data_IF_972621618076
#
_entry.id   IF_972621618076
#
_cell.length_a   1.000
_cell.length_b   1.000
_cell.length_c   1.000
_cell.angle_alpha   90.00
_cell.angle_beta   90.00
_cell.angle_gamma   90.00
#
_symmetry.space_group_name_H-M   'P 1'
#
loop_
_entity.id
_entity.type
_entity.pdbx_description
1 polymer ?
#
# COMPACT_ATOMS: atom_id res chain seq x y z
N UNK A 1 2.24 29.69 5.34
CA UNK A 1 2.06 28.36 6.24
C UNK A 1 2.58 27.35 5.16
N UNK A 2 3.45 27.52 3.97
CA UNK A 2 4.19 26.54 3.25
C UNK A 2 5.72 26.22 4.35
N UNK A 3 5.89 27.22 5.31
CA UNK A 3 7.43 27.15 5.35
C UNK A 3 7.07 26.49 7.07
N UNK A 4 6.03 26.38 7.78
CA UNK A 4 5.77 25.69 8.78
C UNK A 4 5.19 24.22 8.78
N UNK A 5 5.53 23.79 9.84
CA UNK A 5 5.36 22.03 9.37
C UNK A 5 4.22 22.06 9.70
N UNK A 6 2.73 22.67 10.40
CA UNK A 6 1.38 22.46 10.39
C UNK A 6 0.78 22.96 9.05
N UNK A 7 1.64 23.88 8.55
CA UNK A 7 1.08 24.16 7.21
C UNK A 7 1.68 22.89 6.08
N UNK A 8 2.45 22.27 6.23
CA UNK A 8 3.12 21.16 5.34
C UNK A 8 2.09 20.06 5.81
N UNK A 9 1.55 20.03 6.89
CA UNK A 9 0.58 18.71 7.50
C UNK A 9 -0.82 18.70 6.92
N UNK A 10 -1.08 20.03 6.76
CA UNK A 10 -2.34 20.34 6.22
C UNK A 10 -2.75 20.33 4.47
N UNK A 11 -1.26 21.09 4.24
CA UNK A 11 -1.37 20.54 2.28
C UNK A 11 -1.29 18.97 2.40
N UNK A 12 -0.45 18.35 2.84
CA UNK A 12 -0.38 16.89 2.74
C UNK A 12 -1.79 16.25 2.96
N UNK A 13 -2.66 16.43 4.02
CA UNK A 13 -4.02 15.96 4.32
C UNK A 13 -4.67 16.38 2.99
N UNK A 14 -4.46 17.48 2.24
CA UNK A 14 -5.48 17.50 0.97
C UNK A 14 -5.19 17.12 0.11
N UNK A 15 -3.64 16.81 -0.18
CA UNK A 15 -3.27 15.95 -1.12
C UNK A 15 -4.31 15.13 -1.02
N UNK A 16 -4.00 14.12 0.04
CA UNK A 16 -4.26 12.57 0.22
C UNK A 16 -5.79 12.22 -0.11
N UNK A 17 -6.70 13.31 0.65
CA UNK A 17 -8.02 13.97 0.40
C UNK A 17 -8.44 13.66 -0.84
N UNK A 18 -7.68 14.54 -1.71
CA UNK A 18 -7.87 14.83 -3.00
C UNK A 18 -7.46 14.13 -4.15
N UNK A 19 -6.21 12.65 -3.82
CA UNK A 19 -6.43 11.73 -4.08
C UNK A 19 -6.93 10.38 -4.34
N UNK A 20 -7.19 10.06 -2.97
CA UNK A 20 -8.40 9.26 -2.61
C UNK A 20 -9.62 9.52 -3.62
N UNK A 21 -10.36 10.75 -3.21
CA UNK A 21 -11.47 11.15 -4.13
C UNK A 21 -11.13 11.16 -5.56
N UNK A 22 -9.71 10.99 -6.75
CA UNK A 22 -9.88 10.41 -7.88
C UNK A 22 -9.96 9.42 -7.68
N UNK A 23 -9.15 8.44 -6.90
CA UNK A 23 -8.93 6.86 -7.19
C UNK A 23 -9.68 5.78 -7.21
N UNK A 24 -11.42 6.28 -6.52
CA UNK A 24 -12.72 5.65 -6.43
C UNK A 24 -13.22 5.89 -8.19
N UNK A 25 -13.56 6.65 -8.70
CA UNK A 25 -13.81 6.41 -9.99
C UNK A 25 -12.49 5.94 -10.92
N UNK A 26 -11.43 5.93 -10.61
CA UNK A 26 -10.54 5.72 -11.12
C UNK A 26 -10.55 4.12 -11.58
N UNK A 27 -11.05 3.54 -10.09
CA UNK A 27 -11.04 1.84 -9.80
C UNK A 27 -12.13 1.62 -10.52
N UNK A 28 -13.14 2.29 -10.80
CA UNK A 28 -14.40 1.65 -11.22
C UNK A 28 -14.17 1.67 -12.67
N UNK A 29 -13.31 1.64 -13.51
CA UNK A 29 -13.17 2.10 -14.85
C UNK A 29 -13.18 0.49 -15.60
N UNK A 30 -12.33 -0.34 -14.64
CA UNK A 30 -11.93 -1.31 -14.67
C UNK A 30 -13.21 -2.38 -14.88
N UNK A 31 -13.89 -2.36 -14.23
CA UNK A 31 -15.01 -3.62 -14.13
C UNK A 31 -16.53 -2.63 -15.11
N UNK A 32 -16.53 -1.27 -14.72
CA UNK A 32 -17.76 -0.59 -15.85
C UNK A 32 -17.14 -0.79 -17.64
N UNK A 33 -15.76 -0.43 -18.28
CA UNK A 33 -15.23 -0.38 -19.09
C UNK A 33 -14.46 -1.14 -19.64
N UNK A 34 -13.96 -2.05 -19.26
CA UNK A 34 -12.85 -3.18 -19.39
C UNK A 34 -13.57 -4.38 -19.72
N UNK A 35 -13.83 -4.88 -20.99
CA UNK A 35 -14.29 -6.22 -21.28
C UNK A 35 -13.48 -7.14 -20.40
N UNK A 36 -14.35 -8.04 -19.71
CA UNK A 36 -13.77 -9.30 -19.12
C UNK A 36 -12.30 -10.05 -19.43
N UNK A 37 -12.27 -10.22 -21.06
CA UNK A 37 -10.92 -11.20 -21.57
C UNK A 37 -9.72 -10.21 -22.03
N UNK A 38 -10.04 -8.54 -21.59
CA UNK A 38 -8.95 -7.70 -21.65
C UNK A 38 -8.60 -7.43 -20.17
N UNK A 39 -9.51 -7.76 -19.23
CA UNK A 39 -9.28 -6.83 -17.69
C UNK A 39 -7.82 -7.65 -17.29
N UNK A 40 -7.19 -9.02 -17.15
CA UNK A 40 -5.84 -9.29 -17.06
C UNK A 40 -4.84 -7.92 -17.85
N UNK A 41 -5.08 -7.63 -18.98
CA UNK A 41 -3.60 -7.09 -19.44
C UNK A 41 -4.24 -5.39 -18.73
N UNK A 42 -5.09 -5.25 -18.37
CA UNK A 42 -5.74 -3.90 -18.34
C UNK A 42 -4.91 -3.91 -17.00
N UNK A 43 -5.16 -4.58 -15.97
CA UNK A 43 -4.18 -4.96 -14.66
C UNK A 43 -3.29 -5.34 -14.54
N UNK A 44 -2.41 -5.47 -15.50
CA UNK A 44 -1.23 -5.20 -15.88
C UNK A 44 -0.54 -4.52 -16.15
N UNK A 45 -1.29 -3.61 -17.06
CA UNK A 45 -1.02 -2.45 -17.65
C UNK A 45 -0.97 -1.58 -16.43
N UNK A 46 -1.89 -1.31 -15.62
CA UNK A 46 -1.98 -0.67 -14.18
C UNK A 46 -1.14 -0.74 -13.34
N UNK A 47 -0.50 -2.48 -12.93
CA UNK A 47 0.34 -2.37 -11.70
C UNK A 47 1.32 -1.49 -12.81
N UNK A 48 2.40 -1.73 -13.86
CA UNK A 48 3.22 -1.42 -14.87
C UNK A 48 3.50 0.43 -14.60
N UNK A 49 2.22 0.51 -14.60
CA UNK A 49 1.84 2.13 -14.54
C UNK A 49 2.47 2.61 -12.72
N UNK A 50 1.62 2.04 -11.99
CA UNK A 50 1.76 2.34 -10.46
C UNK A 50 3.11 1.42 -10.30
N UNK A 51 4.02 0.73 -10.20
CA UNK A 51 5.57 0.41 -10.04
C UNK A 51 6.04 1.72 -10.78
N UNK A 52 6.39 2.29 -12.42
CA UNK A 52 6.70 3.20 -12.80
C UNK A 52 6.57 4.51 -12.03
N UNK A 53 4.98 4.94 -11.19
CA UNK A 53 5.00 5.83 -10.60
C UNK A 53 5.63 6.05 -9.44
N UNK A 54 5.94 5.04 -8.60
CA UNK A 54 6.01 4.95 -7.55
C UNK A 54 7.84 5.16 -7.69
N UNK A 55 8.34 4.33 -8.40
CA UNK A 55 10.06 4.27 -9.00
C UNK A 55 9.85 6.06 -9.38
N UNK A 56 9.31 5.96 -10.17
CA UNK A 56 10.03 7.66 -11.14
C UNK A 56 9.91 8.50 -10.05
N UNK A 57 8.65 8.86 -9.23
CA UNK A 57 8.06 9.70 -8.00
C UNK A 57 9.57 9.86 -6.91
N UNK A 58 10.29 8.46 -6.62
CA UNK A 58 10.92 8.48 -5.87
C UNK A 58 12.19 9.32 -6.37
N UNK A 59 12.49 8.62 -7.60
CA UNK A 59 14.02 9.13 -8.10
C UNK A 59 13.81 10.62 -8.60
N UNK A 60 12.69 11.22 -8.65
CA UNK A 60 12.55 12.74 -9.24
C UNK A 60 12.55 13.38 -8.39
N UNK A 61 11.43 12.80 -6.96
CA UNK A 61 11.70 13.37 -5.53
C UNK A 61 13.25 13.43 -5.12
N UNK A 62 14.39 12.29 -5.21
CA UNK A 62 15.32 12.87 -4.92
C UNK A 62 16.42 13.46 -5.44
N UNK A 63 15.90 13.75 -7.19
CA UNK A 63 16.61 14.43 -7.90
C UNK A 63 16.19 16.12 -7.73
N UNK A 64 14.82 16.53 -7.31
CA UNK A 64 14.52 17.68 -6.64
C UNK A 64 14.87 18.00 -5.46
N UNK A 65 15.43 17.33 -4.74
CA UNK A 65 15.65 17.51 -2.98
C UNK A 65 16.17 19.07 -2.56
N UNK A 66 16.73 19.31 -3.06
CA UNK A 66 17.65 20.68 -3.03
C UNK A 66 16.93 22.05 -3.45
N UNK A 67 15.51 21.51 -4.35
CA UNK A 67 14.84 22.36 -5.09
C UNK A 67 13.31 22.13 -5.04
N UNK A 68 12.90 22.04 -3.35
CA UNK A 68 11.50 20.79 -3.83
C UNK A 68 10.16 22.00 -4.36
N UNK A 69 10.44 23.30 -4.15
CA UNK A 69 9.30 24.44 -4.64
C UNK A 69 8.74 23.42 -6.44
N UNK A 70 10.31 23.38 -7.04
CA UNK A 70 10.38 23.14 -8.29
C UNK A 70 9.98 21.62 -8.43
N UNK A 71 10.03 20.69 -7.90
CA UNK A 71 10.23 19.32 -8.06
C UNK A 71 8.49 19.14 -7.62
N UNK A 72 7.78 19.72 -6.62
CA UNK A 72 6.14 19.45 -6.40
C UNK A 72 5.45 20.30 -7.61
N UNK A 73 6.02 21.47 -7.73
CA UNK A 73 5.53 22.10 -9.31
C UNK A 73 5.34 20.68 -10.09
N UNK A 74 6.23 20.38 -11.09
CA UNK A 74 6.86 19.59 -11.41
C UNK A 74 5.63 18.29 -11.66
N UNK A 75 5.98 17.46 -10.02
CA UNK A 75 4.75 16.58 -9.83
C UNK A 75 3.59 17.42 -10.24
N UNK A 76 2.64 18.07 -9.76
CA UNK A 76 1.23 18.87 -9.74
C UNK A 76 0.65 19.23 -11.40
N UNK A 77 2.40 19.63 -12.06
CA UNK A 77 1.54 19.52 -13.57
C UNK A 77 1.51 17.99 -14.30
N UNK A 78 2.57 17.78 -14.03
CA UNK A 78 2.34 15.97 -14.63
C UNK A 78 1.34 15.55 -14.40
N UNK A 79 0.85 15.91 -13.03
CA UNK A 79 -0.72 14.96 -12.54
C UNK A 79 -1.64 15.57 -13.32
N UNK A 80 -2.06 16.89 -13.12
CA UNK A 80 -2.54 17.54 -14.20
C UNK A 80 -2.81 17.30 -15.23
N UNK A 81 -1.40 17.19 -15.85
CA UNK A 81 -1.73 17.17 -17.65
C UNK A 81 -2.10 15.57 -18.08
N UNK A 82 -2.01 14.53 -16.90
CA UNK A 82 -2.18 13.38 -17.45
C UNK A 82 -3.76 13.35 -16.98
N UNK A 83 -3.89 13.83 -15.83
CA UNK A 83 -5.71 13.99 -15.97
C UNK A 83 -6.25 14.54 -16.91
N UNK A 84 -5.91 15.52 -17.59
CA UNK A 84 -6.20 15.97 -18.28
C UNK A 84 -6.58 15.46 -19.58
N UNK A 85 -5.31 14.73 -20.02
CA UNK A 85 -5.73 13.53 -21.40
C UNK A 85 -6.78 12.37 -21.05
N UNK A 86 -6.23 11.99 -19.61
CA UNK A 86 -7.26 11.13 -19.40
C UNK A 86 -8.86 11.45 -19.26
N UNK A 87 -9.14 12.31 -19.06
CA UNK A 87 -10.58 12.89 -19.11
C UNK A 87 -11.20 13.40 -20.77
N UNK A 88 -10.17 13.49 -21.73
CA UNK A 88 -10.58 14.14 -22.75
C UNK A 88 -10.63 12.70 -23.44
N UNK A 89 -9.48 12.07 -23.10
CA UNK A 89 -9.27 10.25 -24.26
C UNK A 89 -10.55 9.49 -23.62
N UNK A 90 -11.12 9.45 -22.78
CA UNK A 90 -12.32 8.75 -22.29
C UNK A 90 -13.58 9.67 -21.51
N UNK A 91 -14.24 10.08 -22.11
CA UNK A 91 -15.12 10.88 -22.47
C UNK A 91 -16.26 9.90 -21.88
N UNK A 92 -16.78 10.37 -20.40
CA UNK A 92 -17.86 9.91 -19.52
C UNK A 92 -19.35 10.17 -19.75
N UNK A 93 -20.15 9.07 -19.90
CA UNK A 93 -21.64 8.78 -20.47
C UNK A 93 -22.55 9.43 -19.04
N UNK A 94 -23.52 10.51 -19.24
CA UNK A 94 -24.37 10.88 -18.02
C UNK A 94 -25.15 9.88 -17.63
N UNK A 95 -25.31 9.20 -16.31
CA UNK A 95 -26.00 8.87 -16.07
C UNK A 95 -27.55 8.94 -14.99
N UNK A 96 -27.76 10.23 -16.29
CA UNK A 96 -29.04 10.98 -15.87
C UNK A 96 -30.92 10.14 -15.14
N UNK A 97 -30.37 9.15 -16.33
CA UNK A 97 -31.44 8.11 -16.10
C UNK A 97 -31.42 6.33 -14.98
N UNK A 98 -30.40 7.10 -14.45
CA UNK A 98 -30.45 5.95 -12.99
C UNK A 98 -31.32 6.61 -11.68
N UNK A 99 -32.01 5.82 -11.52
CA UNK A 99 -33.12 6.56 -10.19
C UNK A 99 -31.52 6.73 -9.25
N UNK A 100 -31.87 8.16 -8.37
CA UNK A 100 -30.38 8.51 -7.72
C UNK A 100 -31.53 8.19 -6.37
N UNK A 101 -30.95 7.43 -5.26
CA UNK A 101 -31.44 7.38 -3.54
C UNK A 101 -31.18 8.58 -3.24
N UNK A 102 -31.94 8.90 -1.99
CA UNK A 102 -31.30 10.07 -1.54
C UNK A 102 -30.22 10.00 -0.69
N UNK A 103 -29.24 10.99 -0.79
CA UNK A 103 -28.14 10.77 0.29
C UNK A 103 -28.21 10.88 1.42
N UNK A 104 -28.30 10.14 2.80
CA UNK A 104 -28.33 10.46 3.80
C UNK A 104 -26.86 9.77 4.70
N UNK A 105 -26.41 10.75 5.17
CA UNK A 105 -25.06 10.70 5.72
C UNK A 105 -25.05 9.64 6.19
N UNK A 106 -25.84 9.17 7.74
CA UNK A 106 -26.06 8.29 8.20
C UNK A 106 -26.02 6.63 7.71
N UNK A 107 -26.77 6.49 6.63
CA UNK A 107 -26.41 5.59 5.48
C UNK A 107 -25.25 5.37 5.03
N UNK A 108 -24.50 6.38 4.82
CA UNK A 108 -22.87 6.48 3.90
C UNK A 108 -22.06 6.15 5.29
N UNK A 109 -22.02 6.53 6.79
CA UNK A 109 -21.42 5.91 7.45
C UNK A 109 -21.35 4.68 7.43
N UNK A 110 -22.55 4.71 7.95
CA UNK A 110 -23.11 2.93 8.23
C UNK A 110 -22.30 2.21 7.27
N UNK A 111 -22.39 2.41 5.94
CA UNK A 111 -21.56 1.62 4.74
C UNK A 111 -19.84 0.99 5.35
N UNK A 112 -18.97 2.18 5.54
CA UNK A 112 -17.82 1.82 6.45
C UNK A 112 -18.03 0.95 7.89
N UNK A 113 -19.08 0.78 8.38
CA UNK A 113 -19.40 -0.76 9.69
C UNK A 113 -19.65 -1.85 8.62
N UNK A 114 -18.56 -2.75 8.98
CA UNK A 114 -19.13 -4.21 8.58
C UNK A 114 -18.77 -4.59 10.40
N UNK A 115 -20.05 -5.32 10.81
CA UNK A 115 -20.28 -5.74 12.10
C UNK A 115 -19.57 -7.32 12.45
N UNK A 116 -17.89 -7.27 13.24
CA UNK A 116 -16.95 -8.56 13.54
C UNK A 116 -17.73 -9.32 13.91
N UNK A 117 -18.51 -9.81 14.62
CA UNK A 117 -19.05 -10.70 15.28
C UNK A 117 -20.26 -11.85 14.12
N UNK A 118 -20.66 -10.59 13.40
CA UNK A 118 -21.47 -11.49 12.24
C UNK A 118 -20.59 -11.59 11.02
N UNK A 119 -19.56 -11.09 10.90
CA UNK A 119 -18.41 -11.42 9.65
C UNK A 119 -16.83 -11.77 10.50
N UNK A 120 -16.83 -13.04 11.20
CA UNK A 120 -15.56 -13.25 11.87
C UNK A 120 -14.58 -13.18 10.37
N UNK A 121 -14.68 -14.01 9.50
CA UNK A 121 -13.69 -14.09 8.15
C UNK A 121 -13.26 -12.62 7.64
N UNK A 122 -14.44 -12.15 7.51
CA UNK A 122 -14.01 -10.40 7.16
C UNK A 122 -13.24 -9.59 8.69
N UNK A 123 -13.04 -9.69 9.47
CA UNK A 123 -12.48 -8.87 10.68
C UNK A 123 -11.22 -9.47 10.84
N UNK A 124 -10.91 -11.03 10.87
CA UNK A 124 -9.67 -11.30 10.72
C UNK A 124 -8.86 -11.20 9.52
N UNK A 125 -9.14 -11.00 8.44
CA UNK A 125 -9.11 -10.31 6.93
C UNK A 125 -8.52 -9.48 7.01
N UNK A 126 -9.18 -7.89 7.43
CA UNK A 126 -8.69 -6.95 7.42
C UNK A 126 -7.90 -6.49 8.50
N UNK A 127 -8.22 -7.15 9.97
CA UNK A 127 -7.13 -7.40 10.77
C UNK A 127 -5.93 -7.56 10.38
N UNK A 128 -5.47 -8.41 9.74
CA UNK A 128 -4.53 -9.15 9.55
C UNK A 128 -3.26 -8.38 8.49
N UNK A 129 -4.31 -7.73 7.56
CA UNK A 129 -4.02 -6.42 6.05
C UNK A 129 -3.51 -5.18 6.58
N UNK A 130 -4.19 -4.97 7.94
CA UNK A 130 -4.11 -3.81 8.41
C UNK A 130 -2.92 -3.89 9.20
N UNK A 131 -2.17 -4.99 9.98
CA UNK A 131 -1.21 -5.55 10.88
C UNK A 131 0.04 -5.56 9.86
N UNK A 132 -0.33 -6.10 8.97
CA UNK A 132 0.74 -6.92 8.18
C UNK A 132 1.18 -5.03 7.55
N UNK A 133 0.33 -4.26 6.86
CA UNK A 133 0.66 -2.68 5.98
C UNK A 133 1.43 -1.79 7.34
N UNK A 134 1.22 -1.88 8.40
CA UNK A 134 1.34 -0.84 9.76
C UNK A 134 2.94 -1.04 9.51
N UNK A 135 3.02 -2.59 9.83
CA UNK A 135 4.05 -2.81 10.90
C UNK A 135 5.16 -3.08 9.29
N UNK A 136 5.22 -3.22 7.85
CA UNK A 136 5.79 -3.16 7.04
C UNK A 136 6.10 -1.33 6.77
N UNK A 137 5.19 -0.81 6.75
CA UNK A 137 5.18 0.96 6.47
C UNK A 137 5.83 1.78 7.65
N UNK A 138 5.58 0.99 8.47
CA UNK A 138 6.54 1.86 9.55
C UNK A 138 8.02 1.66 8.98
N UNK A 139 8.94 0.52 8.43
CA UNK A 139 9.90 0.73 8.06
C UNK A 139 10.47 1.07 6.61
N UNK A 140 9.73 0.75 6.04
CA UNK A 140 9.78 1.46 4.68
C UNK A 140 9.03 2.75 4.58
N UNK A 141 8.75 3.32 5.04
CA UNK A 141 8.42 5.04 5.32
C UNK A 141 8.89 5.65 5.74
N UNK A 142 9.92 5.09 6.64
CA UNK A 142 11.21 6.10 7.16
C UNK A 142 13.01 4.89 6.55
N UNK A 143 12.79 4.70 5.57
CA UNK A 143 13.62 3.93 4.98
C UNK A 143 14.84 5.21 4.74
N UNK A 144 14.63 6.69 3.74
CA UNK A 144 15.41 7.35 4.44
C UNK A 144 16.48 7.63 5.45
N UNK A 145 15.55 7.76 6.57
CA UNK A 145 16.02 8.46 8.05
C UNK A 145 16.72 7.11 8.61
N UNK A 146 16.16 6.09 8.50
CA UNK A 146 17.10 4.96 8.59
C UNK A 146 18.29 5.23 8.01
N UNK A 147 18.71 5.20 6.84
CA UNK A 147 19.62 5.34 5.87
C UNK A 147 20.96 6.64 6.34
N UNK A 148 19.99 7.86 6.72
CA UNK A 148 20.75 8.68 7.17
C UNK A 148 21.18 8.57 8.88
N UNK A 149 20.37 8.48 9.72
CA UNK A 149 20.78 8.62 11.00
C UNK A 149 20.95 6.91 11.56
N UNK A 150 20.61 6.25 11.19
CA UNK A 150 20.25 4.70 12.19
C UNK A 150 21.83 3.97 11.36
N UNK A 151 21.85 3.92 10.06
CA UNK A 151 23.29 3.49 9.57
C UNK A 151 24.48 4.68 9.25
N UNK A 152 24.15 5.85 9.51
CA UNK A 152 25.03 7.30 9.56
C UNK A 152 25.14 7.25 8.63
N UNK A 153 24.75 7.47 7.04
CA UNK A 153 25.00 7.63 6.08
C UNK A 153 25.37 9.24 5.37
N UNK A 154 24.24 9.88 6.49
CA UNK A 154 23.87 11.51 5.93
C UNK A 154 22.73 11.87 5.14
N UNK A 155 22.12 12.69 5.22
CA UNK A 155 20.64 13.09 4.56
C UNK A 155 20.81 13.02 3.22
N UNK A 156 22.22 13.76 2.61
CA UNK A 156 22.46 13.60 0.82
C UNK A 156 22.65 12.67 0.56
N UNK A 157 23.63 11.37 1.08
CA UNK A 157 23.74 10.14 0.68
C UNK A 157 22.86 9.12 0.60
N UNK A 158 21.67 9.71 2.04
CA UNK A 158 20.63 8.98 2.22
C UNK A 158 19.27 9.23 1.14
N UNK A 159 19.44 10.10 0.69
CA UNK A 159 18.16 10.76 -0.14
C UNK A 159 18.91 10.27 -1.66
N UNK A 160 19.86 9.83 -2.28
CA UNK A 160 20.36 9.18 -3.48
C UNK A 160 20.26 7.66 -3.35
N UNK A 161 20.82 7.17 -1.96
CA UNK A 161 20.62 5.55 -1.69
C UNK A 161 18.89 5.03 -1.47
N UNK A 162 18.29 5.57 -1.00
CA UNK A 162 16.73 5.47 -0.58
C UNK A 162 16.23 4.89 -1.96
N UNK A 163 15.86 5.32 -3.03
CA UNK A 163 14.90 5.01 -4.10
C UNK A 163 15.96 3.27 -4.25
N UNK A 164 17.05 3.25 -4.62
CA UNK A 164 17.98 2.31 -4.87
C UNK A 164 17.61 1.28 -3.98
N UNK A 165 17.44 1.49 -2.88
CA UNK A 165 16.77 0.36 -2.01
C UNK A 165 15.75 0.09 -1.93
N UNK A 166 14.66 0.69 -2.64
CA UNK A 166 13.13 0.75 -2.75
C UNK A 166 13.03 -0.40 -4.22
N UNK A 167 13.92 0.42 -5.36
CA UNK A 167 14.17 -0.60 -6.28
C UNK A 167 14.93 -2.17 -6.51
N UNK A 168 15.83 -2.40 -5.54
CA UNK A 168 16.19 -3.13 -5.34
C UNK A 168 14.93 -4.64 -4.78
N UNK A 169 14.02 -4.68 -4.30
CA UNK A 169 13.06 -5.26 -4.12
C UNK A 169 11.57 -5.55 -5.42
N UNK A 170 11.85 -5.10 -5.93
CA UNK A 170 11.20 -5.13 -7.29
C UNK A 170 11.39 -6.40 -7.84
N UNK A 171 12.69 -6.71 -8.56
CA UNK A 171 13.03 -8.26 -9.72
C UNK A 171 12.37 -9.25 -8.89
N UNK A 172 12.75 -9.16 -7.00
CA UNK A 172 11.64 -10.10 -6.26
C UNK A 172 10.39 -10.41 -6.40
N UNK A 173 10.07 -9.26 -6.22
CA UNK A 173 8.57 -8.87 -6.09
C UNK A 173 7.76 -9.85 -6.88
N UNK A 174 8.05 -9.18 -8.97
CA UNK A 174 7.83 -9.31 -10.08
C UNK A 174 7.86 -10.93 -9.78
N UNK A 175 9.39 -11.38 -9.65
CA UNK A 175 9.49 -12.92 -9.69
C UNK A 175 8.23 -13.72 -8.52
N UNK A 176 8.15 -13.05 -7.82
CA UNK A 176 7.33 -13.70 -6.22
C UNK A 176 5.89 -13.55 -6.96
N UNK A 177 5.62 -12.66 -7.55
CA UNK A 177 3.85 -12.71 -8.10
C UNK A 177 3.87 -13.63 -9.09
N UNK A 178 4.79 -13.77 -10.28
CA UNK A 178 4.42 -14.68 -10.84
C UNK A 178 4.56 -16.29 -10.69
N UNK A 179 5.57 -16.49 -9.53
CA UNK A 179 5.35 -17.82 -8.86
C UNK A 179 4.27 -18.28 -7.90
N UNK A 180 3.64 -17.03 -7.03
CA UNK A 180 3.29 -17.56 -6.21
C UNK A 180 1.46 -17.90 -6.97
N UNK A 181 0.75 -17.09 -7.33
CA UNK A 181 -0.45 -16.87 -8.28
C UNK A 181 -0.60 -18.08 -8.77
N UNK A 182 0.33 -19.06 -9.77
CA UNK A 182 -0.23 -20.18 -10.49
C UNK A 182 0.03 -21.10 -9.21
N UNK A 183 1.21 -20.70 -8.35
CA UNK A 183 1.37 -21.56 -7.24
C UNK A 183 0.32 -22.22 -5.97
N UNK A 184 -0.77 -20.74 -5.53
CA UNK A 184 -1.45 -20.82 -4.95
C UNK A 184 -2.84 -21.33 -4.88
N UNK A 185 -3.33 -21.34 -6.63
CA UNK A 185 -4.07 -22.12 -7.54
C UNK A 185 -4.39 -23.13 -7.13
N UNK A 186 -3.00 -23.98 -7.74
CA UNK A 186 -2.87 -25.25 -7.77
C UNK A 186 -2.82 -25.79 -6.50
N UNK A 187 -2.74 -25.33 -5.46
CA UNK A 187 -2.28 -26.00 -4.34
C UNK A 187 -3.69 -25.46 -3.30
N UNK A 188 -4.63 -24.91 -3.85
CA UNK A 188 -5.56 -24.40 -3.01
C UNK A 188 -5.66 -24.07 -1.62
N UNK A 189 -4.24 -23.43 -1.20
CA UNK A 189 -3.79 -23.11 0.17
C UNK A 189 -3.29 -21.47 0.59
N UNK A 190 -4.34 -21.11 -0.10
CA UNK A 190 -4.09 -19.68 -0.11
C UNK A 190 -4.20 -18.75 1.55
N UNK A 191 -4.49 -19.17 2.61
CA UNK A 191 -3.92 -19.24 3.72
C UNK A 191 -2.23 -19.13 4.25
N UNK A 192 -1.39 -19.89 3.50
CA UNK A 192 -0.42 -20.59 3.28
C UNK A 192 0.35 -19.44 3.27
N UNK A 193 0.12 -19.26 1.68
CA UNK A 193 0.54 -18.18 1.03
C UNK A 193 1.20 -16.45 1.45
N UNK A 194 -0.75 -15.97 2.07
CA UNK A 194 -0.68 -15.15 3.14
C UNK A 194 -0.15 -15.14 4.38
N UNK A 195 0.15 -16.35 5.27
CA UNK A 195 1.16 -16.59 6.38
C UNK A 195 2.34 -16.42 6.09
N UNK A 196 3.22 -16.79 4.77
CA UNK A 196 4.11 -17.47 4.65
C UNK A 196 4.68 -15.62 3.98
N UNK A 197 4.11 -15.03 3.70
CA UNK A 197 3.75 -13.31 2.81
C UNK A 197 4.51 -12.49 3.89
N UNK A 198 3.24 -12.11 4.87
CA UNK A 198 3.51 -12.40 6.29
C UNK A 198 5.02 -12.16 7.07
N UNK A 199 5.11 -13.85 7.31
CA UNK A 199 5.97 -14.20 7.54
C UNK A 199 7.75 -13.82 7.30
N UNK A 200 7.92 -13.88 6.14
CA UNK A 200 8.68 -13.56 4.79
C UNK A 200 9.10 -12.27 5.27
N UNK A 201 8.62 -11.44 5.17
CA UNK A 201 8.12 -9.79 5.08
C UNK A 201 8.41 -9.45 6.40
N UNK A 202 8.00 -10.18 7.36
CA UNK A 202 8.48 -9.49 9.01
C UNK A 202 9.87 -10.55 9.51
N UNK A 203 10.06 -11.17 8.84
CA UNK A 203 11.21 -12.03 9.20
C UNK A 203 12.80 -11.14 8.61
N UNK A 204 12.49 -11.12 7.09
CA UNK A 204 13.58 -9.79 6.83
C UNK A 204 13.70 -8.81 7.53
N UNK A 205 12.77 -8.44 8.46
CA UNK A 205 13.44 -6.77 9.08
C UNK A 205 14.90 -7.08 10.27
N UNK A 206 14.26 -8.42 10.86
CA UNK A 206 15.69 -9.36 11.43
C UNK A 206 17.02 -8.63 10.54
N UNK A 207 17.35 -8.64 9.36
CA UNK A 207 18.31 -7.87 9.05
C UNK A 207 19.43 -6.98 9.26
N UNK A 208 18.15 -5.79 8.85
CA UNK A 208 18.50 -4.60 8.86
C UNK A 208 18.56 -4.28 10.73
N UNK A 209 17.57 -4.77 11.54
CA UNK A 209 17.91 -4.72 12.78
C UNK A 209 19.17 -5.33 13.26
N UNK A 210 19.86 -6.52 12.90
CA UNK A 210 20.84 -7.00 13.81
C UNK A 210 22.42 -6.15 12.76
N UNK A 211 21.74 -5.78 11.50
CA UNK A 211 23.16 -5.12 10.66
C UNK A 211 22.69 -3.66 10.39
N UNK A 212 23.00 -3.04 10.52
CA UNK A 212 22.54 -1.71 10.67
C UNK A 212 23.55 -1.04 9.11
N UNK A 213 23.65 -1.61 8.22
CA UNK A 213 24.16 -1.41 7.23
C UNK A 213 23.54 -1.34 5.92
N UNK A 214 23.74 -0.46 4.44
CA UNK A 214 23.37 0.28 3.55
C UNK A 214 23.12 -1.57 2.92
N UNK A 215 24.11 -2.32 3.06
CA UNK A 215 24.46 -3.44 2.30
C UNK A 215 22.93 -4.61 2.71
N UNK A 216 22.53 -4.56 4.29
CA UNK A 216 21.58 -4.96 5.02
C UNK A 216 20.06 -4.67 4.64
N UNK A 217 19.75 -3.25 3.98
CA UNK A 217 18.81 -2.65 3.82
C UNK A 217 18.71 -3.09 2.11
N UNK A 218 19.48 -3.64 1.26
CA UNK A 218 19.29 -4.10 -0.11
C UNK A 218 18.81 -5.02 0.43
N UNK A 219 19.58 -6.65 1.01
CA UNK A 219 19.25 -7.98 0.97
C UNK A 219 17.99 -7.75 1.64
N UNK A 220 17.49 -7.00 3.16
CA UNK A 220 15.91 -6.68 3.38
C UNK A 220 15.39 -6.59 1.94
N UNK A 221 15.17 -5.41 1.27
CA UNK A 221 14.55 -5.11 0.08
C UNK A 221 14.25 -6.06 -0.67
N UNK A 222 15.72 -7.05 -0.81
CA UNK A 222 15.06 -7.93 -2.26
C UNK A 222 14.30 -9.51 -1.26
N UNK A 223 14.63 -9.50 -0.42
CA UNK A 223 13.41 -10.66 0.36
C UNK A 223 12.12 -10.24 0.75
N UNK A 224 12.05 -9.01 1.50
CA UNK A 224 10.55 -8.35 1.60
C UNK A 224 9.80 -8.04 0.62
N UNK A 225 10.73 -7.94 -1.07
CA UNK A 225 10.20 -8.05 -2.41
C UNK A 225 9.67 -9.26 -2.79
N UNK A 226 9.86 -10.41 -2.07
CA UNK A 226 9.19 -11.93 -2.33
C UNK A 226 8.22 -11.96 -1.39
N UNK A 227 7.79 -11.68 0.05
CA UNK A 227 6.68 -11.41 0.79
C UNK A 227 5.66 -10.93 -0.07
N UNK A 228 6.39 -9.51 -0.30
CA UNK A 228 5.52 -8.51 -1.00
C UNK A 228 4.85 -8.97 -2.43
N UNK A 229 5.79 -9.91 -2.98
CA UNK A 229 4.77 -10.33 -4.43
C UNK A 229 3.83 -11.69 -3.69
N UNK A 230 4.30 -12.49 -2.51
CA UNK A 230 3.06 -12.97 -2.39
C UNK A 230 2.17 -12.75 -2.19
N UNK A 231 2.18 -11.91 -1.38
CA UNK A 231 0.72 -11.10 -0.79
C UNK A 231 0.46 -10.49 -2.14
N UNK A 232 0.89 -9.93 -2.52
CA UNK A 232 0.22 -9.16 -3.83
C UNK A 232 -0.73 -9.99 -4.47
N UNK A 233 -0.37 -10.95 -5.08
CA UNK A 233 -0.96 -12.07 -5.97
C UNK A 233 -2.28 -13.07 -5.02
N UNK A 234 -2.25 -13.50 -4.07
CA UNK A 234 -2.97 -13.78 -3.51
C UNK A 234 -3.84 -12.99 -2.50
N UNK A 235 -3.37 -12.27 -1.39
CA UNK A 235 -4.15 -11.27 -0.60
C UNK A 235 -5.53 -10.95 -1.67
N UNK A 236 -5.73 -10.37 -2.88
CA UNK A 236 -7.13 -9.72 -3.03
C UNK A 236 -8.01 -10.89 -3.32
N UNK A 237 -7.63 -12.37 -3.97
CA UNK A 237 -8.52 -13.34 -3.91
C UNK A 237 -8.51 -14.07 -2.63
N UNK A 238 -7.84 -14.04 -1.72
CA UNK A 238 -8.31 -14.24 -0.14
C UNK A 238 -9.69 -13.13 0.66
N UNK A 239 -9.28 -11.82 0.24
CA UNK A 239 -10.62 -11.07 0.57
C UNK A 239 -11.79 -11.41 -0.02
N UNK A 240 -11.33 -11.60 -1.50
CA UNK A 240 -13.01 -11.91 -2.25
C UNK A 240 -13.73 -12.98 -1.61
N UNK A 241 -13.18 -13.81 -0.86
CA UNK A 241 -13.50 -15.02 -0.54
C UNK A 241 -14.57 -14.68 1.02
N UNK A 242 -13.97 -13.99 1.88
CA UNK A 242 -14.12 -13.70 2.73
C UNK A 242 -15.55 -12.15 2.69
N UNK A 243 -15.84 -11.54 1.67
CA UNK A 243 -16.23 -10.56 1.70
C UNK A 243 -17.77 -10.97 2.16
N UNK A 244 -18.53 -9.96 2.90
CA UNK A 244 -19.79 -10.32 3.46
C UNK A 244 -21.16 -10.38 2.50
N UNK A 245 -21.02 -10.03 1.45
CA UNK A 245 -21.79 -9.62 0.76
C UNK A 245 -21.76 -9.77 -1.21
N UNK A 246 -22.15 -10.34 -1.77
CA UNK A 246 -22.24 -10.03 -3.20
C UNK A 246 -22.48 -9.27 -3.84
N UNK A 247 -23.91 -8.64 -3.30
CA UNK A 247 -24.23 -7.40 -3.66
C UNK A 247 -24.00 -6.24 -2.81
N UNK A 248 -22.95 -5.98 -1.94
CA UNK A 248 -22.49 -4.90 -1.65
C UNK A 248 -20.93 -4.72 -2.15
N UNK A 249 -20.31 -5.45 -3.16
CA UNK A 249 -19.21 -5.61 -3.24
C UNK A 249 -18.25 -4.50 -2.88
N UNK A 250 -18.32 -3.41 -3.70
CA UNK A 250 -18.01 -2.31 -4.03
C UNK A 250 -18.13 -1.47 -2.58
N UNK A 251 -19.03 -1.53 -1.70
CA UNK A 251 -18.95 -0.99 0.04
C UNK A 251 -17.66 -1.82 0.51
N UNK A 252 -17.53 -3.44 0.23
CA UNK A 252 -17.04 -4.55 1.32
C UNK A 252 -15.49 -4.02 0.79
N UNK A 253 -15.26 -3.59 -0.18
CA UNK A 253 -13.77 -3.63 -1.13
C UNK A 253 -13.01 -2.07 -0.44
N UNK A 254 -14.11 -1.01 -0.51
CA UNK A 254 -13.88 0.06 -0.12
C UNK A 254 -13.75 0.60 1.99
N UNK A 255 -14.02 -0.70 2.89
CA UNK A 255 -13.36 -1.37 3.93
C UNK A 255 -12.25 -1.77 3.91
N UNK A 256 -12.53 -2.99 3.06
CA UNK A 256 -10.95 -3.34 3.34
C UNK A 256 -9.99 -2.50 2.55
N UNK A 257 -9.64 -1.55 1.72
CA UNK A 257 -8.66 -0.88 1.42
C UNK A 257 -8.33 0.23 2.39
N UNK A 258 -9.61 0.73 3.70
CA UNK A 258 -8.84 1.14 4.63
C UNK A 258 -8.02 0.61 4.90
N UNK A 259 -7.41 -1.01 5.32
CA UNK A 259 -6.92 -1.24 6.12
C UNK A 259 -5.19 -1.75 5.24
N UNK A 260 -5.17 -0.90 3.42
CA UNK A 260 -4.21 -1.08 3.03
C UNK A 260 -3.76 0.19 3.31
N UNK A 261 -4.55 2.12 3.12
CA UNK A 261 -4.17 3.02 3.12
C UNK A 261 -3.82 3.97 4.76
N UNK A 262 -4.96 3.16 5.65
CA UNK A 262 -4.58 3.89 6.42
C UNK A 262 -3.68 3.49 7.81
N UNK A 263 -2.93 2.62 7.47
CA UNK A 263 -1.68 2.38 7.27
C UNK A 263 -0.23 3.39 7.08
N UNK A 264 -0.64 3.61 6.08
CA UNK A 264 0.42 4.72 5.17
C UNK A 264 -0.05 5.87 5.63
N UNK A 265 -1.28 6.31 6.67
CA UNK A 265 -1.36 7.50 7.06
C UNK A 265 -0.68 7.72 8.32
N UNK A 266 -0.81 6.36 9.30
CA UNK A 266 -0.33 6.39 10.64
C UNK A 266 0.76 6.19 11.08
N UNK A 267 1.07 4.78 10.19
CA UNK A 267 2.75 4.84 10.07
C UNK A 267 3.72 5.62 10.39
N UNK A 268 3.90 6.66 9.79
CA UNK A 268 4.88 7.53 10.27
C UNK A 268 4.87 8.74 11.50
N UNK A 269 3.74 8.74 11.80
CA UNK A 269 3.15 9.03 13.53
C UNK A 269 3.68 8.44 14.40
N UNK A 270 3.57 7.09 14.28
CA UNK A 270 3.33 6.00 15.26
C UNK A 270 5.07 5.90 15.13
N UNK A 271 5.79 5.83 13.65
CA UNK A 271 7.02 5.74 14.09
C UNK A 271 8.13 6.88 14.48
N UNK A 272 7.49 8.19 14.35
CA UNK A 272 8.07 9.31 14.76
C UNK A 272 8.54 9.14 16.32
N UNK A 273 7.04 8.95 16.77
CA UNK A 273 6.70 8.50 18.19
C UNK A 273 7.78 7.44 19.42
N UNK A 274 8.00 6.61 18.29
CA UNK A 274 9.03 5.09 18.66
C UNK A 274 10.27 5.81 18.62
N UNK A 275 10.45 6.47 17.93
CA UNK A 275 12.41 7.04 17.56
C UNK A 275 12.67 8.31 18.65
N UNK A 276 11.41 8.93 18.75
CA UNK A 276 11.62 10.64 19.41
C UNK A 276 11.49 9.52 20.83
N UNK A 277 11.47 8.86 21.62
CA UNK A 277 11.01 8.39 22.84
C UNK A 277 11.82 7.49 23.35
N UNK A 278 12.40 6.65 22.08
CA UNK A 278 13.05 5.53 21.99
C UNK A 278 14.27 5.48 21.17
N UNK A 279 13.93 5.07 19.70
CA UNK A 279 15.54 5.06 19.12
C UNK A 279 14.87 4.72 17.77
N UNK A 280 15.61 4.55 16.78
CA UNK A 280 15.47 3.65 15.47
C UNK A 280 15.35 2.43 15.35
N UNK A 281 16.23 1.78 16.17
CA UNK A 281 16.78 0.28 16.53
C UNK A 281 15.48 -0.31 17.12
N UNK A 282 14.44 0.48 17.84
CA UNK A 282 12.84 -0.12 18.00
C UNK A 282 11.82 -0.14 17.23
N UNK A 283 11.91 0.31 16.13
CA UNK A 283 11.53 0.48 15.07
C UNK A 283 11.04 -1.09 14.84
N UNK A 284 12.10 -1.29 14.19
CA UNK A 284 12.08 -3.10 13.79
C UNK A 284 11.60 -4.18 14.61
N UNK A 285 11.70 -4.31 15.88
CA UNK A 285 10.82 -5.18 16.54
C UNK A 285 9.55 -5.05 16.60
N UNK A 286 9.03 -3.79 16.81
CA UNK A 286 7.52 -3.15 16.66
C UNK A 286 7.17 -3.25 15.45
N UNK A 287 7.82 -3.06 14.00
CA UNK A 287 7.11 -3.83 12.80
C UNK A 287 7.17 -5.59 12.64
N UNK A 288 8.16 -6.71 12.92
CA UNK A 288 8.24 -7.28 13.05
C UNK A 288 6.86 -8.32 14.48
N UNK A 289 6.64 -7.53 15.34
CA UNK A 289 5.70 -8.13 15.46
C UNK A 289 4.57 -7.81 15.64
N UNK A 290 4.01 -6.82 14.35
CA UNK A 290 3.04 -5.85 13.79
C UNK A 290 2.65 -7.21 12.71
N UNK A 291 3.77 -7.54 11.96
CA UNK A 291 3.91 -8.44 10.62
C UNK A 291 3.32 -9.75 10.97
N UNK A 292 4.24 -10.67 12.28
CA UNK A 292 3.46 -11.56 12.39
C UNK A 292 2.45 -11.71 13.00
N UNK A 293 1.92 -10.50 13.51
CA UNK A 293 0.82 -10.79 14.71
C UNK A 293 -0.36 -11.30 13.09
N UNK A 294 0.29 -9.81 12.25
CA UNK A 294 -0.81 -10.22 10.99
C UNK A 294 -1.15 -11.49 10.01
N UNK A 295 0.44 -12.13 10.37
CA UNK A 295 0.70 -13.80 9.54
C UNK A 295 -0.57 -14.26 10.82
N UNK A 296 -0.41 -14.71 12.02
CA UNK A 296 -1.80 -14.96 12.39
C UNK A 296 -3.05 -14.83 12.32
N UNK A 297 -3.26 -13.58 12.17
CA UNK A 297 -4.67 -12.96 12.02
C UNK A 297 -4.99 -14.08 10.75
N UNK A 298 -4.59 -14.76 10.25
CA UNK A 298 -4.80 -15.56 8.67
C UNK A 298 -5.37 -16.96 9.20
N UNK A 299 -5.16 -17.43 10.29
CA UNK A 299 -5.52 -18.49 10.77
C UNK A 299 -6.86 -18.98 10.98
N UNK A 300 -7.66 -18.11 12.07
CA UNK A 300 -8.90 -18.12 12.51
C UNK A 300 -9.70 -18.04 11.38
N UNK A 301 -9.86 -17.70 9.63
CA UNK A 301 -10.65 -17.38 8.77
C UNK A 301 -10.94 -18.58 8.44
N UNK A 302 -12.00 -19.11 8.16
CA UNK A 302 -12.76 -20.24 8.28
C UNK A 302 -13.10 -20.58 6.66
N UNK A 303 -13.47 -20.09 6.09
CA UNK A 303 -14.04 -19.87 4.76
C UNK A 303 -13.32 -20.27 3.75
N UNK A 304 -12.12 -19.94 3.95
CA UNK A 304 -10.46 -19.74 3.27
C UNK A 304 -9.50 -20.92 3.40
N UNK A 305 -9.42 -22.10 2.30
CA UNK A 305 -8.16 -23.14 2.83
C UNK A 305 -6.88 -22.26 2.42
#
# INVERSE_FOLDING_TARGET
LQNTIAGMAVFWVLVQISYNFAQGPLSAIMPDRVPRQARGTFAAANGIGLMVGMLGGQFVGAAFSQFLPIGYTVFAVVAFAALLVFVRVNPDRPNSDEPREAFLLHDFLATFWVNPVQHPDFAWAFAGRFLLNTGYTLVTGYVLYILADYVGLGVERATTTSPLVSAAGIPTLVLAIAISGPLSDRLGRRKLFVFLAAAVQGLALLIPWMFPTVTALFVFAAIAGVGAGFYQSVDTALITEVLPSEKSFGKDLGVVNIAATLPQTIAPAIAGLIVVNLSYSALFPVAIVLCLLGAVCVWPIRSVR
#
